data_IF_350970412944
#
_entry.id   IF_350970412944
#
_cell.length_a   1.000
_cell.length_b   1.000
_cell.length_c   1.000
_cell.angle_alpha   90.00
_cell.angle_beta   90.00
_cell.angle_gamma   90.00
#
_symmetry.space_group_name_H-M   'P 1'
#
loop_
_entity.id
_entity.type
_entity.pdbx_description
1 polymer ?
#
# COMPACT_ATOMS: atom_id res chain seq x y z
N UNK A 1 16.68 -6.15 -22.90
CA UNK A 1 17.20 -6.55 -21.68
C UNK A 1 16.90 -8.22 -21.23
N UNK A 2 18.32 -8.74 -20.30
CA UNK A 2 18.10 -10.14 -20.75
C UNK A 2 18.02 -10.26 -19.03
N UNK A 3 17.22 -11.05 -18.21
CA UNK A 3 17.02 -11.58 -16.85
C UNK A 3 17.12 -13.18 -16.83
N UNK A 4 18.00 -13.47 -15.41
CA UNK A 4 17.88 -14.86 -14.93
C UNK A 4 18.50 -15.43 -16.05
N UNK A 5 19.79 -15.40 -16.63
CA UNK A 5 20.53 -16.00 -17.68
C UNK A 5 19.76 -17.02 -19.02
N UNK A 6 18.90 -15.17 -19.18
CA UNK A 6 18.16 -15.80 -20.39
C UNK A 6 16.54 -16.33 -20.02
N UNK A 7 16.07 -16.55 -19.17
CA UNK A 7 14.71 -17.24 -18.82
C UNK A 7 13.52 -16.22 -18.90
N UNK A 8 14.44 -14.84 -18.87
CA UNK A 8 13.50 -13.82 -19.33
C UNK A 8 13.90 -12.89 -20.21
N UNK A 9 13.76 -12.22 -21.48
CA UNK A 9 14.10 -11.05 -21.87
C UNK A 9 13.08 -10.17 -22.32
N UNK A 10 13.53 -9.07 -22.23
CA UNK A 10 12.63 -7.99 -22.28
C UNK A 10 13.01 -7.30 -23.74
N UNK A 11 12.12 -6.55 -24.50
CA UNK A 11 12.48 -5.84 -25.71
C UNK A 11 11.60 -4.64 -25.59
N UNK A 12 12.28 -3.73 -25.56
CA UNK A 12 11.83 -2.32 -25.09
C UNK A 12 10.90 -1.59 -26.29
N UNK A 13 9.75 -1.29 -26.47
CA UNK A 13 8.63 -1.14 -27.68
C UNK A 13 9.12 0.50 -27.65
N UNK A 14 8.92 1.21 -26.65
CA UNK A 14 8.60 2.47 -26.39
C UNK A 14 8.53 3.03 -24.79
N UNK A 15 9.22 4.56 -25.46
CA UNK A 15 9.60 5.43 -24.02
C UNK A 15 8.08 6.21 -23.80
N UNK A 16 7.82 5.76 -22.38
CA UNK A 16 6.41 6.14 -22.30
C UNK A 16 6.49 7.15 -20.94
N UNK A 17 5.94 8.55 -21.33
CA UNK A 17 6.28 9.64 -20.04
C UNK A 17 6.54 9.01 -18.76
N UNK A 18 7.59 10.45 -18.34
CA UNK A 18 7.48 9.89 -16.58
C UNK A 18 8.95 8.60 -16.51
N UNK A 19 9.50 8.46 -17.66
CA UNK A 19 10.40 8.11 -17.68
C UNK A 19 10.12 5.84 -17.65
N UNK A 20 9.43 5.33 -17.99
CA UNK A 20 8.94 4.81 -18.11
C UNK A 20 8.67 3.48 -19.22
N UNK A 21 9.10 2.28 -19.22
CA UNK A 21 9.13 1.80 -21.11
C UNK A 21 7.79 0.39 -20.78
N UNK A 22 7.73 0.79 -22.26
CA UNK A 22 6.68 -0.33 -22.50
C UNK A 22 7.35 -1.08 -23.50
N UNK A 23 7.23 -2.69 -22.62
CA UNK A 23 8.25 -3.77 -23.03
C UNK A 23 7.56 -4.77 -23.46
N UNK A 24 7.71 -5.97 -24.48
CA UNK A 24 7.34 -6.91 -24.97
C UNK A 24 8.37 -8.10 -24.34
N UNK A 25 8.06 -8.99 -23.40
CA UNK A 25 8.74 -9.83 -22.58
C UNK A 25 8.40 -11.34 -23.92
N UNK A 26 9.68 -11.71 -23.55
CA UNK A 26 9.72 -13.31 -24.58
C UNK A 26 10.37 -14.15 -23.51
N UNK A 27 9.67 -15.47 -23.24
CA UNK A 27 10.32 -16.35 -22.74
C UNK A 27 9.43 -17.80 -22.91
N UNK A 28 9.87 -18.97 -22.34
CA UNK A 28 9.18 -19.74 -22.42
C UNK A 28 8.75 -20.90 -21.07
N UNK A 29 7.24 -20.99 -21.01
CA UNK A 29 6.98 -21.46 -19.57
C UNK A 29 5.62 -20.34 -19.25
N UNK A 30 5.48 -20.45 -17.85
CA UNK A 30 4.48 -19.76 -17.14
C UNK A 30 4.89 -18.67 -16.70
N UNK A 31 4.68 -17.40 -16.99
CA UNK A 31 5.12 -16.38 -16.87
C UNK A 31 5.30 -15.68 -15.38
N UNK A 32 4.25 -16.19 -14.42
CA UNK A 32 4.34 -15.87 -13.26
C UNK A 32 5.20 -16.80 -12.59
N UNK A 33 5.56 -18.49 -12.85
CA UNK A 33 6.78 -18.83 -12.43
C UNK A 33 8.26 -18.61 -12.75
N UNK A 34 8.24 -17.77 -13.40
CA UNK A 34 9.90 -17.59 -14.37
C UNK A 34 9.48 -16.37 -13.25
N UNK A 35 9.03 -15.10 -12.94
CA UNK A 35 9.21 -14.15 -11.89
C UNK A 35 9.51 -14.60 -10.58
N UNK A 36 8.86 -15.37 -10.26
CA UNK A 36 8.97 -15.96 -8.77
C UNK A 36 10.36 -16.92 -8.86
N UNK A 37 11.09 -17.05 -9.93
CA UNK A 37 12.45 -17.78 -9.98
C UNK A 37 13.69 -16.67 -10.30
N UNK A 38 13.23 -15.26 -10.79
CA UNK A 38 14.17 -14.57 -11.07
C UNK A 38 13.91 -13.02 -10.01
N UNK A 39 13.12 -13.01 -9.57
CA UNK A 39 12.27 -11.88 -9.24
C UNK A 39 13.03 -11.55 -7.59
N UNK A 40 12.90 -10.55 -7.36
CA UNK A 40 13.70 -9.82 -6.03
C UNK A 40 12.28 -8.84 -5.73
N UNK A 41 12.69 -9.63 -4.13
CA UNK A 41 11.38 -8.79 -3.43
C UNK A 41 12.15 -7.02 -3.66
N UNK A 42 11.12 -5.69 -3.72
CA UNK A 42 11.74 -4.45 -4.17
C UNK A 42 11.49 -3.89 -2.59
N UNK A 43 13.24 -3.70 -2.24
CA UNK A 43 12.66 -3.00 -1.06
C UNK A 43 13.55 -1.54 -1.14
N UNK A 44 12.94 -0.24 0.36
CA UNK A 44 13.26 0.36 0.15
C UNK A 44 14.91 0.88 0.09
N UNK A 45 15.56 2.12 -0.65
CA UNK A 45 16.84 2.26 -1.14
C UNK A 45 17.46 2.40 -0.23
N UNK A 46 16.67 2.38 0.76
CA UNK A 46 17.87 2.85 2.73
C UNK A 46 17.90 0.82 3.13
N UNK A 47 17.53 -0.38 2.68
CA UNK A 47 17.63 -1.22 3.07
C UNK A 47 18.35 -1.90 2.40
N UNK A 48 19.91 -1.87 2.80
CA UNK A 48 21.04 -2.53 1.91
C UNK A 48 21.17 -4.08 2.14
N UNK A 49 20.52 -4.87 2.84
CA UNK A 49 20.94 -6.16 3.56
C UNK A 49 19.91 -7.06 2.42
N UNK A 50 20.47 -8.23 1.80
CA UNK A 50 19.98 -9.33 1.29
C UNK A 50 18.80 -9.83 1.93
N UNK A 51 17.16 -10.13 1.68
CA UNK A 51 16.18 -10.57 2.35
C UNK A 51 16.80 -11.89 2.17
N UNK A 52 16.76 -12.86 3.19
CA UNK A 52 17.19 -14.57 2.89
C UNK A 52 15.73 -15.03 3.49
N UNK A 53 14.35 -14.46 3.57
CA UNK A 53 13.51 -14.62 3.48
C UNK A 53 12.38 -13.50 3.31
N UNK A 54 11.49 -13.31 1.79
CA UNK A 54 10.86 -13.03 1.24
C UNK A 54 9.58 -12.54 1.90
N UNK A 55 8.91 -13.22 2.72
CA UNK A 55 8.04 -13.40 3.93
C UNK A 55 8.38 -12.31 4.53
N UNK A 56 9.19 -11.80 5.00
CA UNK A 56 9.33 -11.29 6.38
C UNK A 56 9.24 -9.81 6.08
N UNK A 57 9.25 -9.16 4.29
CA UNK A 57 9.63 -8.02 4.41
C UNK A 57 7.60 -7.84 3.66
N UNK A 58 6.81 -8.35 4.31
CA UNK A 58 5.45 -8.52 4.30
C UNK A 58 4.66 -8.51 5.53
N UNK A 59 3.44 -7.97 5.19
CA UNK A 59 2.38 -7.95 6.71
C UNK A 59 1.59 -9.53 6.53
N UNK A 60 1.73 -10.07 7.93
CA UNK A 60 0.69 -11.62 8.29
C UNK A 60 -0.45 -11.05 7.81
N UNK A 61 -1.25 -10.13 7.14
CA UNK A 61 -2.39 -10.05 7.10
C UNK A 61 -2.91 -9.42 5.31
N UNK A 62 -1.24 -10.16 4.34
CA UNK A 62 -1.64 -9.30 3.17
C UNK A 62 -2.17 -10.76 2.35
N UNK A 63 -3.16 -10.15 1.51
CA UNK A 63 -3.86 -11.29 0.94
C UNK A 63 -4.05 -10.98 -0.50
N UNK A 64 -3.72 -9.57 -1.20
CA UNK A 64 -3.70 -9.39 -2.69
C UNK A 64 -2.68 -9.02 -3.25
N UNK A 65 -2.05 -9.49 -4.23
CA UNK A 65 -0.89 -9.38 -5.05
C UNK A 65 -1.54 -8.07 -6.12
N UNK A 66 0.04 -7.65 -5.87
CA UNK A 66 -0.07 -6.25 -7.18
C UNK A 66 0.21 -4.53 -6.38
N UNK A 67 0.83 -4.94 -5.03
CA UNK A 67 1.60 -3.89 -4.63
C UNK A 67 2.89 -3.83 -4.77
N UNK A 68 3.83 -2.68 -5.32
CA UNK A 68 5.14 -2.60 -5.15
C UNK A 68 5.82 -2.27 -4.19
N UNK A 69 5.00 -1.94 -2.85
CA UNK A 69 5.91 -2.04 -1.62
C UNK A 69 4.54 -2.21 -0.46
N UNK A 70 5.30 -3.00 0.83
CA UNK A 70 4.81 -3.34 2.07
C UNK A 70 4.57 -1.94 2.63
N UNK A 71 2.84 -2.35 3.45
CA UNK A 71 2.97 -1.40 4.40
C UNK A 71 4.03 -1.24 5.68
N UNK A 72 4.70 -0.87 5.74
CA UNK A 72 6.01 -1.47 6.70
C UNK A 72 5.61 -1.12 7.89
N UNK A 73 4.90 -0.38 8.77
CA UNK A 73 3.98 -0.22 10.03
C UNK A 73 3.37 -1.43 10.27
N UNK A 74 2.63 -2.49 9.45
CA UNK A 74 2.16 -3.81 9.91
C UNK A 74 3.07 -4.45 9.83
N UNK A 75 4.23 -4.40 9.14
CA UNK A 75 5.42 -5.42 9.63
C UNK A 75 5.58 -6.01 11.22
N UNK A 76 5.31 -4.92 11.82
CA UNK A 76 5.43 -5.22 13.62
C UNK A 76 4.52 -5.80 14.02
N UNK A 77 3.14 -5.92 13.33
CA UNK A 77 1.78 -7.22 13.69
C UNK A 77 2.28 -8.56 13.23
N UNK A 78 2.00 -9.30 14.64
CA UNK A 78 2.09 -10.31 14.16
C UNK A 78 0.51 -11.53 14.51
N UNK A 79 0.35 -12.37 14.11
CA UNK A 79 -1.26 -13.28 14.25
C UNK A 79 -1.59 -13.22 15.62
N UNK A 80 -0.40 -13.15 16.51
CA UNK A 80 -0.70 -13.35 17.99
C UNK A 80 -0.81 -12.22 18.50
N UNK A 81 -0.54 -11.21 18.25
CA UNK A 81 -0.51 -9.26 18.78
C UNK A 81 -2.18 -9.49 17.99
N UNK A 82 -2.29 -9.69 16.74
CA UNK A 82 -3.27 -9.00 15.82
C UNK A 82 -4.93 -9.90 16.80
N UNK A 83 -4.90 -11.19 17.54
CA UNK A 83 -5.65 -11.80 18.19
C UNK A 83 -5.80 -11.40 19.47
N UNK A 84 -4.74 -10.71 20.07
CA UNK A 84 -4.76 -10.35 21.85
C UNK A 84 -5.63 -8.82 21.46
N UNK A 85 -5.13 -8.39 20.57
CA UNK A 85 -5.77 -6.96 20.40
C UNK A 85 -7.29 -6.95 19.97
N UNK A 86 -7.92 -8.58 19.20
CA UNK A 86 -9.48 -8.49 19.37
C UNK A 86 -9.93 -9.11 20.46
N UNK A 87 -9.04 -10.10 21.28
CA UNK A 87 -9.58 -10.08 22.86
C UNK A 87 -9.76 -9.01 23.69
N UNK A 88 -8.96 -7.80 23.50
CA UNK A 88 -9.63 -6.42 24.11
C UNK A 88 -10.44 -6.01 23.82
N UNK A 89 -11.29 -6.60 22.38
CA UNK A 89 -12.80 -5.71 22.25
C UNK A 89 -12.37 -4.85 20.89
N UNK A 90 -10.92 -4.57 20.69
CA UNK A 90 -10.62 -3.81 19.32
C UNK A 90 -11.42 -4.71 18.06
N UNK A 91 -11.53 -4.11 17.17
CA UNK A 91 -12.23 -4.52 15.58
C UNK A 91 -11.09 -4.12 15.34
N UNK A 92 -10.85 -4.75 14.44
CA UNK A 92 -9.80 -4.68 13.16
C UNK A 92 -10.57 -5.01 12.32
N UNK A 93 -10.19 -3.96 10.86
CA UNK A 93 -10.74 -3.38 9.24
C UNK A 93 -9.98 -3.96 8.63
N UNK A 94 -10.19 -4.04 7.39
CA UNK A 94 -9.04 -3.92 6.36
C UNK A 94 -8.99 -3.25 5.32
N UNK A 95 -7.93 -2.62 4.39
CA UNK A 95 -8.00 -1.73 3.60
C UNK A 95 -6.83 -2.17 2.53
N UNK A 96 -7.54 -2.25 1.31
CA UNK A 96 -6.51 -2.80 0.17
C UNK A 96 -6.10 -1.63 -0.99
N UNK A 97 -5.11 -1.60 -0.96
CA UNK A 97 -4.46 0.06 -1.68
C UNK A 97 -3.08 -0.98 -2.60
N UNK A 98 -3.37 -0.80 -3.72
CA UNK A 98 -1.98 -1.17 -4.78
C UNK A 98 -1.34 -0.16 -4.74
N UNK A 99 -0.15 -0.06 -4.39
CA UNK A 99 1.16 0.75 -4.27
C UNK A 99 1.45 0.25 -5.04
N UNK A 100 2.07 1.85 -5.98
CA UNK A 100 2.69 1.51 -7.57
C UNK A 100 4.29 2.06 -7.10
N UNK A 101 5.14 1.69 -8.55
CA UNK A 101 6.46 1.86 -7.92
C UNK A 101 7.08 3.11 -7.44
N UNK A 102 6.08 4.41 -8.25
CA UNK A 102 6.42 5.93 -7.72
C UNK A 102 6.24 5.78 -5.98
N UNK A 103 6.08 5.21 -5.49
CA UNK A 103 5.94 5.52 -3.91
C UNK A 103 8.16 5.16 -3.65
N UNK A 104 8.61 5.04 -4.37
CA UNK A 104 10.00 4.55 -4.35
C UNK A 104 10.81 6.14 -4.33
N UNK A 105 10.33 7.05 -5.66
CA UNK A 105 10.32 8.14 -5.88
C UNK A 105 10.74 9.18 -5.35
N UNK A 106 11.80 9.70 -4.91
CA UNK A 106 12.11 11.26 -4.03
C UNK A 106 11.17 12.15 -4.80
N UNK A 107 10.45 12.85 -4.17
CA UNK A 107 10.28 14.42 -3.81
C UNK A 107 10.58 15.18 -4.58
N UNK A 108 10.61 15.54 -6.16
CA UNK A 108 11.02 17.02 -6.46
C UNK A 108 10.84 17.93 -6.41
N UNK A 109 9.77 18.31 -5.92
CA UNK A 109 9.32 19.44 -5.85
C UNK A 109 9.75 20.18 -4.65
N UNK A 110 10.16 21.43 -4.91
CA UNK A 110 10.05 22.36 -3.48
C UNK A 110 9.27 22.70 -2.50
N UNK A 111 8.09 22.77 -3.80
CA UNK A 111 7.08 23.32 -3.20
C UNK A 111 5.95 22.08 -3.16
N UNK A 112 5.70 21.63 -1.52
CA UNK A 112 4.36 20.64 -1.33
C UNK A 112 3.19 20.24 -2.14
N UNK A 113 2.51 21.64 -2.46
CA UNK A 113 1.43 22.11 -2.82
C UNK A 113 1.50 22.06 -4.37
N UNK A 114 2.36 21.23 -4.94
CA UNK A 114 2.56 21.32 -6.36
C UNK A 114 2.64 19.69 -6.46
N UNK A 115 3.24 18.80 -5.76
CA UNK A 115 3.38 17.82 -5.74
C UNK A 115 2.44 16.92 -5.95
N UNK A 116 2.50 16.45 -7.45
CA UNK A 116 1.14 15.39 -7.96
C UNK A 116 1.62 14.05 -7.30
N UNK A 117 0.73 13.63 -6.24
CA UNK A 117 0.59 12.26 -5.95
C UNK A 117 0.38 11.15 -7.25
N UNK A 118 0.76 10.09 -7.21
CA UNK A 118 0.80 9.43 -8.21
C UNK A 118 -0.67 8.49 -7.55
N UNK A 119 -1.22 8.05 -8.92
CA UNK A 119 -2.65 6.96 -8.80
C UNK A 119 -2.22 5.82 -8.15
N UNK A 120 -3.30 5.97 -7.01
CA UNK A 120 -3.38 4.05 -6.85
C UNK A 120 -4.48 3.53 -6.16
N UNK A 121 -4.81 2.05 -7.07
CA UNK A 121 -6.31 1.58 -6.84
C UNK A 121 -6.21 1.02 -4.82
N UNK A 122 -7.48 1.53 -4.83
CA UNK A 122 -8.36 1.02 -3.45
C UNK A 122 -9.37 0.24 -3.63
N UNK A 123 -9.57 -0.10 -2.57
CA UNK A 123 -10.73 -1.13 -2.41
C UNK A 123 -11.01 -1.17 -1.09
N UNK A 124 -12.46 -1.24 -0.43
CA UNK A 124 -12.61 -1.42 0.91
C UNK A 124 -14.48 -2.06 0.62
N UNK A 125 -14.11 -3.53 1.77
CA UNK A 125 -15.44 -4.06 2.06
C UNK A 125 -16.52 -3.33 2.70
N UNK A 126 -17.97 -4.10 2.55
CA UNK A 126 -18.92 -3.57 3.39
C UNK A 126 -18.30 -3.99 4.88
N UNK A 127 -18.13 -5.03 4.80
CA UNK A 127 -18.24 -5.30 6.47
C UNK A 127 -17.15 -4.35 7.22
N UNK A 128 -15.92 -4.24 6.67
CA UNK A 128 -14.77 -3.30 6.83
C UNK A 128 -15.23 -1.65 6.91
N UNK A 129 -16.13 -1.34 6.50
CA UNK A 129 -16.71 0.25 6.61
C UNK A 129 -17.66 0.25 7.49
N UNK A 130 -18.62 -0.79 8.08
CA UNK A 130 -19.75 -1.10 9.14
C UNK A 130 -18.84 -0.91 10.17
N UNK A 131 -17.44 -1.66 10.47
CA UNK A 131 -16.97 -1.82 11.71
C UNK A 131 -16.96 -0.36 12.08
N UNK A 132 -16.05 0.36 10.95
CA UNK A 132 -15.41 2.04 11.49
C UNK A 132 -16.60 2.89 11.35
N UNK A 133 -17.75 2.79 11.02
CA UNK A 133 -18.95 3.31 11.20
C UNK A 133 -19.59 3.27 12.22
N UNK A 134 -19.64 2.23 13.13
CA UNK A 134 -20.08 1.44 13.72
C UNK A 134 -19.03 2.12 14.95
N UNK A 135 -17.82 2.19 15.17
CA UNK A 135 -17.26 2.75 16.27
C UNK A 135 -16.97 4.06 16.10
N UNK A 136 -17.35 4.62 15.01
CA UNK A 136 -17.19 5.93 15.22
C UNK A 136 -18.50 6.84 15.78
N UNK A 137 -19.85 6.08 15.53
CA UNK A 137 -21.29 5.82 16.23
C UNK A 137 -21.22 6.02 17.69
N UNK A 138 -20.41 5.19 17.69
CA UNK A 138 -20.07 4.64 19.90
C UNK A 138 -19.11 5.76 20.18
N UNK A 139 -18.36 6.98 19.36
CA UNK A 139 -17.55 7.63 19.79
C UNK A 139 -16.15 7.00 20.28
N UNK A 140 -16.07 6.46 19.78
CA UNK A 140 -14.62 5.55 19.67
C UNK A 140 -13.78 5.75 18.72
N UNK A 141 -12.20 5.89 18.41
CA UNK A 141 -11.65 6.18 18.07
C UNK A 141 -11.17 5.13 17.08
N UNK A 142 -10.88 5.86 15.47
CA UNK A 142 -10.33 4.82 14.47
C UNK A 142 -8.81 5.06 14.51
N UNK A 143 -7.97 3.97 14.68
CA UNK A 143 -6.47 4.32 14.57
C UNK A 143 -6.11 3.21 13.43
N UNK A 144 -5.69 4.35 12.27
CA UNK A 144 -4.84 3.92 11.21
C UNK A 144 -3.58 3.20 11.50
N UNK A 145 -3.16 2.12 10.71
CA UNK A 145 -2.11 1.48 10.64
C UNK A 145 -1.54 1.67 9.53
N UNK A 146 -0.75 2.28 9.14
CA UNK A 146 0.69 2.83 8.10
C UNK A 146 -0.29 4.18 7.20
N UNK A 147 0.57 4.57 6.44
CA UNK A 147 -0.01 5.91 5.67
C UNK A 147 -0.95 5.36 4.67
N UNK A 148 -0.56 3.98 4.43
CA UNK A 148 -1.31 3.04 3.27
C UNK A 148 -2.67 3.17 3.30
N UNK A 149 -3.52 2.26 4.55
CA UNK A 149 -4.87 2.84 5.29
C UNK A 149 -5.05 4.07 5.79
N UNK A 150 -4.14 4.71 6.31
CA UNK A 150 -4.62 6.87 6.24
C UNK A 150 -4.91 6.76 4.75
N UNK A 151 -3.86 6.81 3.87
CA UNK A 151 -4.76 7.41 2.81
C UNK A 151 -6.45 6.81 2.13
N UNK A 152 -6.13 5.75 2.05
CA UNK A 152 -7.82 5.05 2.08
C UNK A 152 -8.74 5.76 2.59
N UNK A 153 -8.94 5.31 3.87
CA UNK A 153 -9.88 5.88 4.84
C UNK A 153 -10.63 7.76 4.63
N UNK A 154 -8.81 8.22 4.70
CA UNK A 154 -8.93 9.93 4.14
C UNK A 154 -9.96 9.89 2.60
N UNK A 155 -9.39 9.76 1.91
CA UNK A 155 -9.90 9.79 0.31
C UNK A 155 -11.34 9.29 0.43
N UNK A 156 -11.52 8.02 1.19
CA UNK A 156 -13.65 7.60 0.99
C UNK A 156 -14.20 8.40 1.94
N UNK A 157 -13.80 9.22 3.18
CA UNK A 157 -14.11 9.24 4.27
C UNK A 157 -15.52 10.90 3.50
N UNK A 158 -16.76 11.01 4.31
CA UNK A 158 -17.23 12.11 4.05
C UNK A 158 -16.94 12.79 4.81
N UNK A 159 -16.65 14.34 4.10
CA UNK A 159 -16.21 15.20 4.61
C UNK A 159 -16.70 15.92 6.02
N UNK A 160 -18.49 15.97 6.41
CA UNK A 160 -19.15 16.39 7.09
C UNK A 160 -19.01 14.96 8.49
N UNK A 161 -19.07 14.29 8.00
CA UNK A 161 -19.66 12.97 9.16
C UNK A 161 -18.36 12.09 9.54
N UNK A 162 -17.24 11.77 8.60
CA UNK A 162 -16.31 11.31 8.53
C UNK A 162 -16.19 9.97 8.48
N UNK A 163 -17.18 9.62 8.12
CA UNK A 163 -18.10 7.89 7.60
C UNK A 163 -17.83 7.39 6.37
N UNK A 164 -17.27 6.16 6.46
CA UNK A 164 -17.38 5.17 5.11
C UNK A 164 -17.54 4.52 4.82
N UNK A 165 -17.76 4.54 3.01
CA UNK A 165 -18.84 3.61 2.50
C UNK A 165 -17.75 2.47 1.60
N UNK A 166 -18.32 1.22 1.07
CA UNK A 166 -17.78 -0.01 0.43
C UNK A 166 -17.53 0.58 -0.92
N UNK A 167 -16.58 0.90 -1.64
CA UNK A 167 -16.13 1.41 -2.68
C UNK A 167 -14.70 1.16 -3.44
N UNK A 168 -14.71 1.08 -4.38
CA UNK A 168 -13.67 0.75 -5.18
C UNK A 168 -13.03 1.83 -6.22
N UNK A 169 -11.84 2.50 -6.15
CA UNK A 169 -11.68 3.36 -7.15
C UNK A 169 -9.66 4.04 -6.99
N UNK A 170 -9.69 4.91 -7.52
CA UNK A 170 -7.95 5.49 -7.81
C UNK A 170 -8.03 6.61 -6.21
N UNK A 171 -7.00 6.42 -5.81
CA UNK A 171 -6.78 8.09 -4.98
C UNK A 171 -5.19 8.35 -5.26
N UNK A 172 -5.48 9.83 -5.15
CA UNK A 172 -4.42 10.88 -5.36
C UNK A 172 -4.04 11.51 -4.34
N UNK A 173 -4.59 11.20 -3.16
CA UNK A 173 -4.73 12.32 -2.10
C UNK A 173 -2.93 12.34 -1.53
N UNK A 174 -2.52 13.28 -1.24
CA UNK A 174 -1.91 14.48 -0.92
C UNK A 174 -2.23 14.52 0.57
N UNK A 175 -1.58 14.14 1.57
CA UNK A 175 -1.57 14.72 2.80
C UNK A 175 -0.54 15.25 3.37
N UNK A 176 -0.49 16.44 3.35
CA UNK A 176 0.56 17.69 4.58
C UNK A 176 0.15 18.06 5.63
N UNK A 177 1.09 18.95 5.95
CA UNK A 177 1.20 19.92 7.05
C UNK A 177 -0.13 20.81 7.14
N UNK A 178 -1.12 20.52 7.86
CA UNK A 178 -2.40 21.59 7.69
C UNK A 178 -3.52 20.66 7.33
N UNK A 179 -3.46 19.80 7.12
CA UNK A 179 -4.28 18.68 6.67
C UNK A 179 -5.46 18.44 8.05
N UNK A 180 -6.37 18.35 7.48
CA UNK A 180 -7.66 17.94 8.76
C UNK A 180 -8.18 16.63 9.03
N UNK A 181 -7.53 15.66 9.22
CA UNK A 181 -7.93 14.34 9.18
C UNK A 181 -10.14 14.56 9.31
N UNK A 182 -10.29 13.17 8.31
CA UNK A 182 -12.02 13.63 8.54
C UNK A 182 -12.08 11.95 9.14
N UNK A 183 -11.17 11.11 8.88
CA UNK A 183 -11.79 9.50 9.24
C UNK A 183 -10.63 9.20 10.77
N UNK A 184 -9.63 8.79 10.54
CA UNK A 184 -8.91 8.95 11.87
C UNK A 184 -8.27 9.65 13.04
N UNK A 185 -8.44 9.07 13.76
CA UNK A 185 -8.03 9.67 15.23
C UNK A 185 -7.00 9.26 15.81
N UNK A 186 -6.05 8.81 14.79
CA UNK A 186 -4.36 8.30 15.56
C UNK A 186 -4.01 6.85 14.25
N UNK A 187 -2.28 7.37 13.93
CA UNK A 187 -2.37 7.28 13.18
C UNK A 187 -0.11 6.38 13.90
N UNK A 188 -0.19 5.13 13.71
CA UNK A 188 0.48 3.90 13.41
C UNK A 188 1.28 4.10 12.27
N UNK A 189 2.55 4.11 12.14
CA UNK A 189 3.59 4.71 11.66
C UNK A 189 4.97 4.67 11.76
N UNK A 190 5.66 3.72 10.63
CA UNK A 190 6.87 3.73 10.98
C UNK A 190 8.14 4.99 10.89
N UNK A 191 9.02 4.93 11.53
CA UNK A 191 10.04 6.06 11.58
C UNK A 191 11.00 5.37 10.47
N UNK A 192 12.02 6.85 9.87
CA UNK A 192 12.98 6.95 9.10
C UNK A 192 14.12 7.22 10.03
#
# INVERSE_FOLDING_TARGET
VIFGDGLLEAEILDIMPGGTRKVEFHYNGIFNEILDQIGLMPLPPYIHEELKDNDRYQTVYAKYEGSAAAPTAGLHFTPELLKKIEEKGVKIANVTLHVGIGTFRPVKEDDVEKHEMHSEHYYIKKEDCDKINETKKAGKRVISVGTTSCRVLETIADEKTGMVAPTEGDTQIFIYPGYKFKCIDGLITNFH
#
